data_IF_922249456437
#
_entry.id   IF_922249456437
#
_cell.length_a   1.000
_cell.length_b   1.000
_cell.length_c   1.000
_cell.angle_alpha   90.00
_cell.angle_beta   90.00
_cell.angle_gamma   90.00
#
_symmetry.space_group_name_H-M   'P 1'
#
loop_
_entity.id
_entity.type
_entity.pdbx_description
1 polymer ?
#
# COMPACT_ATOMS: atom_id res chain seq x y z
N UNK A 1 -12.60 -43.94 4.30
CA UNK A 1 -11.07 -43.65 2.82
C UNK A 1 -11.31 -42.56 2.37
N UNK A 2 -12.39 -42.52 1.27
CA UNK A 2 -12.90 -41.51 0.01
C UNK A 2 -12.38 -39.94 0.48
N UNK A 3 -13.09 -39.81 1.51
CA UNK A 3 -13.29 -38.33 2.04
C UNK A 3 -11.22 -37.94 2.49
N UNK A 4 -10.65 -38.99 3.08
CA UNK A 4 -9.02 -38.42 3.14
C UNK A 4 -8.69 -38.57 1.96
N UNK A 5 -8.94 -39.16 1.18
CA UNK A 5 -8.19 -39.00 -0.52
C UNK A 5 -8.54 -37.48 -0.93
N UNK A 6 -10.28 -37.10 -0.90
CA UNK A 6 -10.24 -36.25 -1.38
C UNK A 6 -9.56 -34.69 -0.47
N UNK A 7 -9.78 -35.03 0.28
CA UNK A 7 -9.13 -33.73 1.48
C UNK A 7 -8.07 -33.33 0.88
N UNK A 8 -6.47 -35.09 0.87
CA UNK A 8 -5.34 -34.66 0.90
C UNK A 8 -4.96 -34.31 -1.07
N UNK A 9 -5.75 -34.65 -1.38
CA UNK A 9 -6.08 -34.01 -2.86
C UNK A 9 -6.05 -32.66 -2.58
N UNK A 10 -7.33 -31.99 -2.43
CA UNK A 10 -7.64 -30.38 -2.28
C UNK A 10 -6.62 -30.12 -1.58
N UNK A 11 -5.60 -30.19 -0.58
CA UNK A 11 -4.70 -29.67 0.18
C UNK A 11 -3.43 -29.19 -0.88
N UNK A 12 -2.71 -30.40 -1.88
CA UNK A 12 -1.72 -30.82 -2.87
C UNK A 12 -1.72 -29.77 -3.53
N UNK A 13 -3.64 -29.62 -4.29
CA UNK A 13 -3.99 -28.95 -5.27
C UNK A 13 -3.56 -27.14 -4.51
N UNK A 14 -4.45 -27.18 -3.56
CA UNK A 14 -4.22 -25.55 -3.15
C UNK A 14 -2.73 -24.88 -2.71
N UNK A 15 -1.88 -25.73 -2.09
CA UNK A 15 -1.12 -25.55 -2.26
C UNK A 15 -0.25 -24.75 -3.35
N UNK A 16 -0.09 -25.56 -4.41
CA UNK A 16 -0.01 -25.28 -5.86
C UNK A 16 -0.10 -23.53 -5.70
N UNK A 17 -1.41 -23.46 -5.26
CA UNK A 17 -1.83 -22.02 -5.64
C UNK A 17 -1.40 -21.63 -4.48
N UNK A 18 -0.32 -21.69 -3.37
CA UNK A 18 0.19 -20.91 -2.29
C UNK A 18 -0.50 -20.96 -1.36
N UNK A 19 -1.82 -21.45 -1.50
CA UNK A 19 -2.93 -21.19 -0.31
C UNK A 19 -2.96 -22.50 0.78
N UNK A 20 -2.49 -22.11 1.68
CA UNK A 20 -1.99 -23.01 2.92
C UNK A 20 -2.92 -23.24 4.05
N UNK A 21 -3.09 -24.74 4.53
CA UNK A 21 -4.26 -24.91 5.00
C UNK A 21 -3.51 -25.82 6.46
N UNK A 22 -3.79 -25.09 7.58
CA UNK A 22 -3.10 -25.06 8.84
C UNK A 22 -4.88 -26.36 9.42
N UNK A 23 -5.72 -26.51 8.95
CA UNK A 23 -6.95 -27.52 9.46
C UNK A 23 -7.43 -28.35 8.07
N UNK A 24 -7.30 -29.28 7.55
CA UNK A 24 -7.86 -29.65 6.67
C UNK A 24 -9.02 -30.09 6.69
N UNK A 25 -9.77 -30.66 7.97
CA UNK A 25 -11.14 -30.67 8.17
C UNK A 25 -12.07 -29.29 7.62
N UNK A 26 -11.37 -28.14 7.72
CA UNK A 26 -12.05 -26.65 7.65
C UNK A 26 -12.77 -26.69 5.99
N UNK A 27 -11.99 -27.98 5.44
CA UNK A 27 -11.66 -27.40 4.02
C UNK A 27 -13.60 -27.80 2.78
N UNK A 28 -14.23 -28.82 3.32
CA UNK A 28 -15.39 -28.99 2.98
C UNK A 28 -16.58 -27.90 3.93
N UNK A 29 -16.28 -27.49 4.61
CA UNK A 29 -16.62 -26.20 5.30
C UNK A 29 -17.03 -25.04 4.82
N UNK A 30 -15.33 -24.68 3.76
CA UNK A 30 -16.23 -23.69 2.95
C UNK A 30 -16.39 -23.83 1.67
N UNK A 31 -16.81 -25.07 0.73
CA UNK A 31 -17.80 -25.02 -0.02
C UNK A 31 -18.82 -24.77 0.78
N UNK A 32 -19.44 -24.47 1.79
CA UNK A 32 -20.63 -24.48 2.21
C UNK A 32 -21.00 -23.17 3.03
N UNK A 33 -19.88 -22.23 2.68
CA UNK A 33 -20.05 -20.74 3.34
C UNK A 33 -21.25 -19.85 2.05
N UNK A 34 -22.39 -19.04 2.79
CA UNK A 34 -23.30 -18.34 2.05
C UNK A 34 -22.91 -16.93 2.55
N UNK A 35 -22.07 -16.46 3.51
CA UNK A 35 -21.84 -15.22 3.74
C UNK A 35 -20.38 -15.59 3.77
N UNK A 36 -19.58 -14.17 3.47
CA UNK A 36 -18.13 -13.96 3.88
C UNK A 36 -17.67 -12.75 3.87
N UNK A 37 -17.20 -12.36 5.45
CA UNK A 37 -16.86 -11.08 6.09
C UNK A 37 -16.16 -10.47 5.17
N UNK A 38 -15.25 -9.94 5.06
CA UNK A 38 -14.25 -9.00 4.16
C UNK A 38 -13.86 -7.85 5.45
N UNK A 39 -12.39 -7.96 5.74
CA UNK A 39 -11.95 -7.25 6.40
C UNK A 39 -11.32 -6.50 5.35
N UNK A 40 -11.48 -4.39 5.77
CA UNK A 40 -10.93 -3.98 4.59
C UNK A 40 -8.91 -3.65 4.96
N UNK A 41 -8.48 -2.97 5.80
CA UNK A 41 -6.94 -3.15 5.40
C UNK A 41 -6.33 -4.43 5.86
N UNK A 42 -5.67 -4.04 4.55
CA UNK A 42 -4.70 -5.55 4.70
C UNK A 42 -4.57 -6.56 4.07
N UNK A 43 -6.79 -6.51 3.68
CA UNK A 43 -7.35 -7.62 3.09
C UNK A 43 -7.62 -7.13 1.52
N UNK A 44 -8.72 -6.18 1.36
CA UNK A 44 -9.33 -5.23 0.50
C UNK A 44 -8.16 -4.28 -0.09
N UNK A 45 -7.35 -3.23 0.51
CA UNK A 45 -7.13 -2.48 0.43
C UNK A 45 -5.25 -2.86 0.78
N UNK A 46 -4.48 -2.37 -0.01
CA UNK A 46 -2.96 -2.38 0.75
C UNK A 46 -3.13 -1.33 2.30
N UNK A 47 -2.58 -1.88 3.28
CA UNK A 47 -1.73 -1.00 4.46
C UNK A 47 -0.84 0.03 3.97
N UNK A 48 -0.18 0.71 3.08
CA UNK A 48 0.00 1.53 2.42
C UNK A 48 -0.92 2.82 1.78
N UNK A 49 -0.65 4.16 2.20
CA UNK A 49 -0.75 5.43 1.30
C UNK A 49 -0.21 5.48 -0.11
N UNK A 50 -0.73 5.65 -1.11
CA UNK A 50 -0.38 5.97 -2.71
C UNK A 50 -0.86 7.32 -2.22
N UNK A 51 0.23 7.93 -3.01
CA UNK A 51 -0.16 9.38 -3.92
C UNK A 51 -0.58 9.70 -4.58
N UNK A 52 -1.81 9.95 -5.03
CA UNK A 52 -2.48 10.38 -6.11
C UNK A 52 -2.30 11.25 -6.84
N UNK A 53 -2.34 12.63 -6.11
CA UNK A 53 -1.91 14.34 -7.03
C UNK A 53 -2.04 15.02 -6.06
N UNK A 54 -1.87 16.42 -6.42
CA UNK A 54 -1.71 17.67 -5.82
C UNK A 54 -3.06 18.18 -6.08
N UNK A 55 -4.07 18.72 -5.70
CA UNK A 55 -4.96 20.07 -5.44
C UNK A 55 -3.97 20.97 -5.40
N UNK A 56 -3.63 21.48 -6.89
CA UNK A 56 -3.26 22.97 -6.94
C UNK A 56 -4.25 24.00 -6.91
N UNK A 57 -5.54 24.30 -7.22
CA UNK A 57 -6.69 25.28 -6.87
C UNK A 57 -7.75 25.14 -5.48
N UNK A 58 -7.25 25.88 -4.68
CA UNK A 58 -7.99 25.38 -3.26
C UNK A 58 -9.14 26.57 -3.16
N UNK A 59 -9.58 27.03 -4.08
CA UNK A 59 -10.98 27.49 -4.38
C UNK A 59 -11.89 26.63 -4.81
N UNK A 60 -11.08 25.50 -5.93
CA UNK A 60 -11.91 24.97 -6.52
C UNK A 60 -12.27 23.33 -6.73
N UNK A 61 -11.08 22.74 -6.30
CA UNK A 61 -10.84 21.80 -5.30
C UNK A 61 -11.36 20.62 -6.26
N UNK A 62 -11.29 20.96 -8.18
CA UNK A 62 -11.64 20.48 -8.84
C UNK A 62 -10.58 19.25 -9.28
N UNK A 63 -9.56 19.14 -9.48
CA UNK A 63 -8.65 18.22 -10.32
C UNK A 63 -7.26 18.27 -9.56
N UNK A 64 -7.12 16.29 -9.50
CA UNK A 64 -5.80 15.98 -9.10
C UNK A 64 -4.75 16.34 -10.04
N UNK A 65 -3.92 17.08 -9.58
CA UNK A 65 -2.39 17.12 -10.43
C UNK A 65 -1.58 16.43 -10.08
N UNK A 66 -0.52 16.03 -11.17
CA UNK A 66 1.37 15.38 -10.69
C UNK A 66 1.64 16.06 -10.62
N UNK A 67 3.28 16.13 -10.58
CA UNK A 67 4.04 16.50 -10.10
C UNK A 67 4.53 17.53 -10.82
N UNK A 68 4.40 17.32 -12.51
CA UNK A 68 4.26 18.15 -13.67
C UNK A 68 3.62 19.44 -13.56
N UNK A 69 2.52 18.95 -13.19
CA UNK A 69 1.75 19.82 -13.98
C UNK A 69 0.96 20.47 -12.38
N UNK A 70 1.73 20.54 -11.54
CA UNK A 70 1.32 21.71 -10.46
C UNK A 70 2.26 22.83 -10.52
N UNK A 71 1.61 23.78 -9.40
CA UNK A 71 2.55 25.30 -9.50
C UNK A 71 3.98 24.72 -8.76
N UNK A 72 4.57 25.41 -9.00
CA UNK A 72 6.29 25.62 -8.57
C UNK A 72 6.18 26.05 -6.80
N UNK A 73 5.34 26.95 -7.02
CA UNK A 73 4.53 27.63 -5.36
C UNK A 73 4.65 26.32 -4.52
N UNK A 74 3.65 25.64 -5.10
CA UNK A 74 3.21 24.47 -4.07
C UNK A 74 3.70 23.34 -4.40
N UNK A 75 4.82 23.05 -4.94
CA UNK A 75 5.98 21.74 -5.01
C UNK A 75 6.68 22.32 -4.29
N UNK A 76 7.37 23.71 -3.90
CA UNK A 76 8.34 24.02 -2.89
C UNK A 76 7.89 23.85 -1.65
N UNK A 77 6.62 24.48 -1.24
CA UNK A 77 6.40 24.32 0.01
C UNK A 77 6.06 22.94 0.41
N UNK A 78 5.93 21.87 -0.15
CA UNK A 78 5.77 20.14 0.18
C UNK A 78 7.33 20.16 0.45
N UNK A 79 8.28 20.52 -0.55
CA UNK A 79 9.75 20.35 -0.54
C UNK A 79 10.62 20.67 0.42
N UNK A 80 9.94 21.97 1.15
CA UNK A 80 10.87 22.82 2.50
C UNK A 80 9.83 22.72 3.22
N UNK A 81 8.41 22.15 3.68
CA UNK A 81 7.53 22.03 5.10
C UNK A 81 7.43 20.77 5.05
N UNK A 82 8.49 19.69 5.60
CA UNK A 82 8.31 18.86 5.94
C UNK A 82 9.07 18.64 7.25
N UNK A 83 8.78 17.34 8.32
CA UNK A 83 9.57 16.89 8.89
C UNK A 83 10.91 16.04 9.15
N UNK A 84 10.58 15.26 8.28
CA UNK A 84 11.66 13.99 7.94
C UNK A 84 13.15 14.49 8.02
N UNK A 85 13.80 13.84 8.82
CA UNK A 85 15.37 13.81 8.98
C UNK A 85 16.21 13.00 7.91
N UNK A 86 17.75 13.35 7.48
CA UNK A 86 17.95 12.57 7.17
C UNK A 86 19.34 11.74 8.36
N UNK A 87 19.01 10.36 8.13
CA UNK A 87 20.58 9.24 8.68
C UNK A 87 20.82 8.37 7.38
N UNK A 88 22.36 8.30 7.72
CA UNK A 88 23.35 7.53 6.71
C UNK A 88 22.54 7.53 5.32
N UNK A 89 21.91 9.21 5.25
CA UNK A 89 21.89 9.86 3.59
C UNK A 89 20.66 9.34 3.12
N UNK A 90 20.03 8.36 3.96
CA UNK A 90 18.37 8.07 4.31
C UNK A 90 17.92 9.12 4.74
N UNK A 91 16.29 9.02 4.19
CA UNK A 91 15.22 9.63 4.13
C UNK A 91 14.23 9.46 5.60
N UNK A 92 14.17 9.58 6.79
CA UNK A 92 13.09 8.83 7.94
C UNK A 92 12.00 10.00 8.30
N UNK A 93 10.68 9.67 8.67
CA UNK A 93 9.98 10.85 9.12
C UNK A 93 8.90 9.89 9.15
N UNK A 94 7.66 10.65 8.68
CA UNK A 94 6.19 10.50 8.22
C UNK A 94 6.40 9.41 6.73
N UNK A 95 5.92 8.67 6.41
CA UNK A 95 5.62 7.88 5.40
C UNK A 95 4.82 8.98 4.12
N UNK A 96 4.24 9.50 4.96
CA UNK A 96 3.19 10.01 3.76
C UNK A 96 3.79 11.55 3.29
N UNK A 97 5.15 11.98 4.02
CA UNK A 97 5.97 12.90 3.37
C UNK A 97 7.64 12.08 2.53
N UNK A 98 7.38 11.21 3.19
CA UNK A 98 8.66 10.42 2.11
C UNK A 98 8.16 10.01 0.74
N UNK A 99 6.62 9.68 0.73
CA UNK A 99 6.23 9.50 -0.88
C UNK A 99 6.44 10.51 -1.71
N UNK A 100 6.78 11.48 -1.43
CA UNK A 100 6.50 12.72 -1.63
C UNK A 100 7.95 13.02 -2.47
N UNK A 101 9.27 12.65 -1.97
CA UNK A 101 10.00 12.59 -2.41
C UNK A 101 10.47 11.24 -2.72
N UNK A 102 10.11 10.14 -3.00
CA UNK A 102 10.18 8.96 -3.37
C UNK A 102 9.01 9.23 -4.88
N UNK A 103 8.19 10.43 -5.13
CA UNK A 103 7.36 10.09 -6.35
C UNK A 103 8.16 11.54 -7.03
N UNK A 104 8.27 11.96 -6.24
CA UNK A 104 8.78 13.19 -6.85
C UNK A 104 10.22 13.75 -7.83
N UNK A 105 10.74 14.50 -8.17
CA UNK A 105 12.02 15.15 -8.35
C UNK A 105 12.83 15.40 -7.62
N UNK A 106 12.54 15.76 -6.72
CA UNK A 106 13.25 16.08 -5.22
C UNK A 106 14.04 15.70 -4.94
N UNK A 107 15.34 16.07 -4.51
CA UNK A 107 16.42 15.43 -3.66
C UNK A 107 16.57 16.13 -2.69
N UNK A 108 16.34 15.25 -1.02
CA UNK A 108 17.19 16.40 0.05
C UNK A 108 18.27 16.27 0.14
N UNK A 109 19.22 17.08 0.33
CA UNK A 109 20.49 17.30 0.53
C UNK A 109 21.02 17.91 1.94
N UNK A 110 21.10 16.69 3.15
CA UNK A 110 21.82 17.14 3.90
C UNK A 110 23.12 18.21 4.23
N UNK A 111 23.10 19.74 4.11
CA UNK A 111 24.22 20.28 4.19
C UNK A 111 24.88 19.55 5.40
N UNK A 112 25.53 18.63 5.84
CA UNK A 112 26.28 18.78 7.24
C UNK A 112 27.57 18.97 6.33
N UNK A 113 28.11 20.20 6.42
CA UNK A 113 29.25 20.38 7.05
C UNK A 113 29.90 20.24 7.83
#
# INVERSE_FOLDING_TARGET
>A
MILNLAVNHSIAYLQKKKIFISEPKKIPLGGRANIIAFDKTGTLTEDKFIFEGIVDDCIKYEELKNFKNCSNENLVVLAGCHSLISVDKELSGDPIELMFFELSKWEYTSKNK
#
